data_IF_258101861890
#
_entry.id   IF_258101861890
#
_cell.length_a   1.000
_cell.length_b   1.000
_cell.length_c   1.000
_cell.angle_alpha   90.00
_cell.angle_beta   90.00
_cell.angle_gamma   90.00
#
_symmetry.space_group_name_H-M   'P 1'
#
loop_
_entity.id
_entity.type
_entity.pdbx_description
1 polymer ?
#
# COMPACT_ATOMS: atom_id res chain seq x y z
N UNK A 1 -18.76 -22.09 14.37
CA UNK A 1 -20.16 -23.06 14.20
C UNK A 1 -21.37 -22.46 14.56
N UNK A 2 -21.59 -22.08 13.19
CA UNK A 2 -23.06 -21.36 13.25
C UNK A 2 -24.28 -22.61 13.53
N UNK A 3 -25.25 -22.19 14.68
CA UNK A 3 -25.94 -23.48 15.37
C UNK A 3 -26.74 -23.70 14.05
N UNK A 4 -26.54 -24.90 13.82
CA UNK A 4 -28.10 -25.68 12.83
C UNK A 4 -29.30 -24.81 12.81
N UNK A 5 -30.01 -24.67 14.05
CA UNK A 5 -30.96 -23.85 14.29
C UNK A 5 -30.91 -22.37 14.10
N UNK A 6 -30.03 -21.82 13.76
CA UNK A 6 -29.87 -20.79 13.26
C UNK A 6 -29.59 -20.26 11.87
N UNK A 7 -29.14 -21.55 11.13
CA UNK A 7 -29.18 -21.68 9.35
C UNK A 7 -30.80 -22.13 9.30
N UNK A 8 -31.67 -23.12 9.93
CA UNK A 8 -33.24 -23.44 9.56
C UNK A 8 -33.25 -22.01 10.09
N UNK A 9 -34.16 -21.47 10.88
CA UNK A 9 -35.03 -20.24 11.07
C UNK A 9 -34.60 -19.12 10.51
N UNK A 10 -33.14 -18.82 10.52
CA UNK A 10 -32.65 -17.58 9.55
C UNK A 10 -32.19 -17.26 8.27
N UNK A 11 -32.65 -18.17 7.60
CA UNK A 11 -32.68 -18.37 5.91
C UNK A 11 -33.88 -17.95 5.67
N UNK A 12 -35.05 -18.94 6.04
CA UNK A 12 -36.60 -18.20 5.53
C UNK A 12 -36.46 -16.76 6.44
N UNK A 13 -36.63 -16.78 7.33
CA UNK A 13 -36.39 -14.89 7.43
C UNK A 13 -36.06 -13.93 6.53
N UNK A 14 -34.71 -14.08 6.48
CA UNK A 14 -34.33 -13.56 5.48
C UNK A 14 -33.85 -13.37 3.99
N UNK A 15 -35.01 -14.82 3.54
CA UNK A 15 -35.36 -15.01 2.00
C UNK A 15 -36.81 -13.98 2.19
N UNK A 16 -37.66 -14.14 3.15
CA UNK A 16 -38.68 -13.31 2.96
C UNK A 16 -38.76 -11.79 3.13
N UNK A 17 -37.61 -11.19 3.91
CA UNK A 17 -36.91 -9.64 4.40
C UNK A 17 -36.71 -9.54 3.07
N UNK A 18 -35.84 -10.04 2.18
CA UNK A 18 -35.23 -9.43 0.58
C UNK A 18 -36.43 -9.91 -0.41
N UNK A 19 -37.19 -10.71 -0.34
CA UNK A 19 -37.82 -10.95 -1.13
C UNK A 19 -39.17 -9.84 -1.10
N UNK A 20 -39.54 -9.44 -0.01
CA UNK A 20 -40.59 -8.32 0.35
C UNK A 20 -39.44 -6.68 -0.01
N UNK A 21 -38.59 -6.75 0.11
CA UNK A 21 -37.97 -5.34 -0.53
C UNK A 21 -37.44 -5.52 -1.85
N UNK A 22 -37.40 -6.16 -2.40
CA UNK A 22 -37.30 -6.71 -3.54
C UNK A 22 -38.80 -6.41 -4.43
N UNK A 23 -39.97 -7.03 -3.78
CA UNK A 23 -41.53 -6.80 -4.84
C UNK A 23 -41.58 -5.14 -4.66
N UNK A 24 -41.09 -4.48 -3.39
CA UNK A 24 -41.25 -3.02 -3.68
C UNK A 24 -40.39 -2.20 -4.82
N UNK A 25 -39.95 -3.11 -5.55
CA UNK A 25 -38.96 -2.32 -7.06
C UNK A 25 -40.07 -2.62 -8.38
N UNK A 26 -39.97 -1.61 -8.77
CA UNK A 26 -41.57 -2.08 -10.34
C UNK A 26 -40.39 -2.52 -10.96
N UNK A 27 -39.30 -2.90 -11.31
CA UNK A 27 -38.38 -3.45 -12.49
C UNK A 27 -39.04 -5.40 -12.72
N UNK A 28 -38.58 -5.35 -13.69
CA UNK A 28 -39.30 -6.53 -13.86
C UNK A 28 -38.13 -8.10 -13.60
N UNK A 29 -36.92 -7.50 -13.44
CA UNK A 29 -36.00 -8.46 -12.79
C UNK A 29 -36.34 -8.82 -11.25
N UNK A 30 -36.43 -7.76 -10.81
CA UNK A 30 -36.90 -7.44 -8.73
C UNK A 30 -37.94 -8.38 -8.69
N UNK A 31 -39.24 -8.08 -9.55
CA UNK A 31 -39.97 -9.04 -9.70
C UNK A 31 -40.26 -10.51 -9.73
N UNK A 32 -39.19 -10.74 -10.48
CA UNK A 32 -39.10 -12.29 -10.85
C UNK A 32 -38.31 -12.57 -9.31
N UNK A 33 -37.03 -11.71 -9.25
CA UNK A 33 -36.36 -11.77 -8.10
C UNK A 33 -37.39 -12.46 -6.67
N UNK A 34 -38.17 -11.37 -6.50
CA UNK A 34 -38.83 -11.44 -5.37
C UNK A 34 -39.82 -12.78 -5.75
N UNK A 35 -40.76 -13.44 -6.03
CA UNK A 35 -41.29 -14.28 -6.38
C UNK A 35 -40.69 -15.28 -6.06
N UNK A 36 -39.32 -15.26 -6.93
CA UNK A 36 -38.42 -16.99 -6.93
C UNK A 36 -37.38 -16.88 -5.24
N UNK A 37 -37.06 -16.17 -5.04
CA UNK A 37 -37.01 -16.06 -3.21
C UNK A 37 -38.43 -16.35 -2.48
N UNK A 38 -39.03 -15.92 -2.16
CA UNK A 38 -40.88 -16.13 -1.73
C UNK A 38 -40.93 -18.16 -2.01
N UNK A 39 -40.85 -18.41 -3.23
CA UNK A 39 -40.75 -19.91 -3.27
C UNK A 39 -39.63 -20.28 -2.93
N UNK A 40 -38.57 -20.27 -2.83
CA UNK A 40 -37.88 -20.73 -1.88
C UNK A 40 -37.72 -20.72 -0.01
N UNK A 41 -38.04 -19.84 0.13
CA UNK A 41 -38.49 -19.72 1.71
C UNK A 41 -39.66 -20.73 1.98
N UNK A 42 -40.79 -20.66 1.11
CA UNK A 42 -41.86 -21.70 1.19
C UNK A 42 -41.25 -23.57 0.68
N UNK A 43 -40.72 -23.42 0.61
CA UNK A 43 -40.36 -24.73 0.04
C UNK A 43 -38.91 -25.18 1.33
N UNK A 44 -38.44 -24.14 1.89
CA UNK A 44 -37.50 -24.75 3.17
C UNK A 44 -38.35 -24.70 4.68
N UNK A 45 -39.36 -23.69 4.85
CA UNK A 45 -40.78 -23.64 5.56
C UNK A 45 -41.04 -25.11 5.44
N UNK A 46 -41.39 -25.50 4.73
CA UNK A 46 -42.40 -26.96 4.13
C UNK A 46 -41.18 -28.35 4.57
N UNK A 47 -40.07 -27.84 4.68
CA UNK A 47 -39.00 -29.15 5.07
C UNK A 47 -39.09 -29.85 2.96
N UNK A 48 -39.46 -28.93 2.01
CA UNK A 48 -38.85 -29.64 0.78
C UNK A 48 -37.68 -29.68 0.53
N UNK A 49 -36.59 -28.61 1.35
CA UNK A 49 -35.09 -28.42 1.31
C UNK A 49 -34.52 -29.50 2.49
N UNK A 50 -34.01 -30.59 2.08
CA UNK A 50 -33.18 -30.80 3.31
C UNK A 50 -32.16 -30.59 4.31
N UNK A 51 -32.16 -30.56 5.60
CA UNK A 51 -31.14 -29.93 6.33
C UNK A 51 -29.71 -30.75 5.30
N UNK A 52 -29.38 -31.70 4.77
CA UNK A 52 -28.36 -32.25 4.62
C UNK A 52 -27.97 -32.05 3.23
N UNK A 53 -29.04 -31.22 2.75
CA UNK A 53 -28.63 -30.35 0.85
C UNK A 53 -28.44 -29.05 1.57
N UNK A 54 -28.81 -28.52 2.60
CA UNK A 54 -28.58 -26.97 3.06
C UNK A 54 -26.87 -27.51 3.45
N UNK A 55 -26.54 -28.21 4.22
CA UNK A 55 -25.12 -28.71 4.91
C UNK A 55 -24.18 -28.93 3.81
N UNK A 56 -24.41 -29.06 2.53
CA UNK A 56 -23.97 -29.55 1.79
C UNK A 56 -23.26 -28.07 0.55
N UNK A 57 -24.48 -27.61 0.30
CA UNK A 57 -24.63 -26.00 -0.13
C UNK A 57 -23.71 -25.04 0.57
N UNK A 58 -23.61 -25.34 1.97
CA UNK A 58 -22.67 -24.72 2.71
C UNK A 58 -21.25 -24.70 2.67
N UNK A 59 -20.87 -26.09 2.69
CA UNK A 59 -19.53 -26.27 2.52
C UNK A 59 -19.10 -26.25 1.39
N UNK A 60 -20.05 -26.26 0.25
CA UNK A 60 -19.39 -25.44 -1.05
C UNK A 60 -18.98 -23.73 -1.05
N UNK A 61 -20.39 -23.09 -0.79
CA UNK A 61 -20.44 -22.12 -0.34
C UNK A 61 -19.25 -21.60 0.34
N UNK A 62 -18.58 -21.86 2.13
CA UNK A 62 -17.15 -22.33 2.41
C UNK A 62 -16.01 -22.29 1.69
N UNK A 63 -16.16 -23.15 1.09
CA UNK A 63 -14.92 -23.50 0.22
C UNK A 63 -14.96 -22.22 -1.39
N UNK A 64 -15.84 -22.00 -1.46
CA UNK A 64 -15.79 -20.86 -2.30
C UNK A 64 -15.43 -19.46 -1.75
N UNK A 65 -15.65 -19.37 -0.69
CA UNK A 65 -15.28 -18.34 0.02
C UNK A 65 -13.80 -18.31 0.50
N UNK A 66 -13.47 -19.57 0.96
CA UNK A 66 -11.90 -19.70 1.78
C UNK A 66 -10.79 -19.69 0.05
N UNK A 67 -11.18 -20.11 -0.93
CA UNK A 67 -10.66 -20.20 -2.60
C UNK A 67 -11.02 -18.39 -3.09
N UNK A 68 -11.62 -17.64 -2.81
CA UNK A 68 -11.80 -16.36 -3.14
C UNK A 68 -11.02 -15.52 -2.54
N UNK A 69 -11.30 -15.83 -1.03
CA UNK A 69 -9.91 -15.22 -0.35
C UNK A 69 -8.37 -15.34 0.12
N UNK A 70 -8.30 -17.10 -0.83
CA UNK A 70 -6.97 -17.48 -0.98
C UNK A 70 -6.10 -16.69 -2.12
N UNK A 71 -7.47 -15.98 -3.34
CA UNK A 71 -6.91 -15.15 -4.46
C UNK A 71 -6.26 -14.41 -4.06
N UNK A 72 -7.55 -13.34 -3.30
CA UNK A 72 -7.32 -12.12 -2.81
C UNK A 72 -5.99 -12.16 -1.94
N UNK A 73 -5.37 -12.83 -1.59
CA UNK A 73 -4.44 -13.11 -0.53
C UNK A 73 -2.98 -12.83 -1.55
N UNK A 74 -3.39 -13.99 -2.27
CA UNK A 74 -2.08 -13.92 -3.52
C UNK A 74 -2.22 -12.80 -4.75
N UNK A 75 -2.98 -11.95 -4.94
CA UNK A 75 -3.17 -11.11 -5.48
C UNK A 75 -1.93 -10.05 -4.90
N UNK A 76 -2.59 -9.66 -3.35
CA UNK A 76 -1.63 -8.30 -2.57
C UNK A 76 -0.55 -8.78 -2.19
N UNK A 77 -0.37 -10.19 -2.11
CA UNK A 77 1.52 -10.46 -1.92
C UNK A 77 1.56 -10.38 -3.11
N UNK A 78 1.55 -11.01 -4.31
CA UNK A 78 1.87 -10.07 -5.38
C UNK A 78 2.42 -8.86 -5.90
N UNK A 79 1.47 -8.01 -5.59
CA UNK A 79 1.34 -6.48 -5.72
C UNK A 79 2.21 -5.86 -4.29
N UNK A 80 2.48 -6.67 -3.37
CA UNK A 80 3.01 -5.92 -2.37
C UNK A 80 4.75 -6.50 -2.86
N UNK A 81 4.66 -7.56 -3.54
CA UNK A 81 5.91 -8.22 -3.52
C UNK A 81 6.88 -7.42 -4.78
N UNK A 82 6.08 -6.89 -5.86
CA UNK A 82 6.28 -5.97 -6.67
C UNK A 82 6.70 -4.43 -6.36
N UNK A 83 6.10 -4.16 -5.83
CA UNK A 83 6.24 -2.52 -4.46
C UNK A 83 7.59 -2.90 -4.01
N UNK A 84 8.03 -3.77 -3.37
CA UNK A 84 8.95 -4.12 -2.15
C UNK A 84 10.39 -4.19 -3.69
N UNK A 85 10.22 -4.66 -4.23
CA UNK A 85 11.03 -5.03 -5.72
C UNK A 85 11.63 -3.49 -6.18
N UNK A 86 10.51 -2.74 -6.65
CA UNK A 86 10.30 -1.10 -7.04
C UNK A 86 11.46 -0.37 -5.91
N UNK A 87 10.92 -0.38 -4.90
CA UNK A 87 11.46 0.43 -4.02
C UNK A 87 12.84 -0.04 -3.38
N UNK A 88 12.88 -1.46 -3.53
CA UNK A 88 14.37 -1.95 -3.39
C UNK A 88 15.51 -2.13 -4.50
N UNK A 89 14.58 -1.25 -5.61
CA UNK A 89 15.46 -1.11 -6.76
C UNK A 89 16.28 0.10 -6.98
N UNK A 90 17.98 -0.09 -7.07
CA UNK A 90 18.80 0.86 -6.36
C UNK A 90 19.65 1.43 -7.45
N UNK A 91 18.51 1.85 -8.31
CA UNK A 91 19.34 2.71 -9.73
C UNK A 91 19.59 3.86 -9.16
N UNK A 92 20.94 3.70 -9.44
CA UNK A 92 22.13 4.94 -9.37
C UNK A 92 21.64 6.30 -10.35
N UNK A 93 20.54 6.29 -10.90
CA UNK A 93 20.03 7.57 -11.57
C UNK A 93 18.92 8.16 -10.61
N UNK A 94 17.89 7.78 -10.46
CA UNK A 94 17.00 7.89 -9.24
C UNK A 94 18.20 8.74 -7.62
N UNK A 95 19.18 8.14 -7.24
CA UNK A 95 19.80 8.70 -5.95
C UNK A 95 20.66 9.37 -6.46
N UNK A 96 21.36 10.08 -7.59
CA UNK A 96 22.08 11.12 -8.20
C UNK A 96 21.36 12.64 -8.25
N UNK A 97 19.74 12.10 -8.99
CA UNK A 97 18.66 13.02 -9.48
C UNK A 97 18.67 14.26 -8.20
N UNK A 98 18.42 14.25 -7.25
CA UNK A 98 18.17 14.23 -5.98
C UNK A 98 19.18 15.26 -5.70
N UNK A 99 20.59 15.01 -5.55
CA UNK A 99 21.60 15.60 -5.72
C UNK A 99 21.84 16.95 -6.49
N UNK A 100 21.86 16.46 -7.80
CA UNK A 100 22.18 17.12 -9.15
C UNK A 100 21.20 18.47 -9.31
N UNK A 101 20.00 18.69 -8.39
CA UNK A 101 18.75 19.41 -8.47
C UNK A 101 19.62 20.28 -7.69
N UNK A 102 20.20 20.29 -6.49
CA UNK A 102 20.54 21.12 -5.81
C UNK A 102 21.66 21.75 -6.05
N UNK A 103 22.48 20.92 -7.00
CA UNK A 103 23.91 21.78 -7.46
C UNK A 103 23.22 22.78 -8.60
N UNK A 104 22.64 21.97 -9.53
CA UNK A 104 22.58 23.26 -10.03
C UNK A 104 21.50 24.93 -9.92
N UNK A 105 20.41 24.65 -8.69
CA UNK A 105 20.08 25.70 -7.92
C UNK A 105 20.91 26.10 -7.77
N UNK A 106 21.97 25.93 -6.96
CA UNK A 106 23.69 26.68 -6.37
C UNK A 106 24.03 27.38 -7.16
N UNK A 107 24.16 26.85 -8.38
CA UNK A 107 25.03 27.45 -9.66
C UNK A 107 24.38 28.13 -10.32
N UNK A 108 22.90 28.28 -10.52
CA UNK A 108 21.98 29.41 -10.68
C UNK A 108 22.40 30.30 -9.95
N UNK A 109 21.83 30.14 -8.96
CA UNK A 109 22.06 31.11 -7.58
C UNK A 109 23.26 31.99 -7.50
N UNK A 110 24.51 31.13 -7.39
CA UNK A 110 25.74 32.01 -7.44
C UNK A 110 25.87 32.58 -8.63
N UNK A 111 25.62 32.33 -9.95
CA UNK A 111 25.42 32.94 -11.19
C UNK A 111 24.85 34.92 -10.92
N UNK A 112 23.48 34.19 -10.51
CA UNK A 112 22.17 35.22 -10.71
C UNK A 112 22.79 36.22 -9.51
N UNK A 113 23.61 35.97 -8.35
CA UNK A 113 24.30 36.88 -7.24
C UNK A 113 25.58 37.82 -8.02
N UNK A 114 26.16 36.71 -8.84
CA UNK A 114 27.73 37.44 -9.42
C UNK A 114 27.46 38.56 -10.46
N UNK A 115 25.80 38.25 -11.19
CA UNK A 115 25.48 39.17 -12.28
C UNK A 115 25.15 40.67 -11.74
N UNK A 116 24.16 40.49 -9.89
CA UNK A 116 24.02 41.32 -9.78
C UNK A 116 25.01 42.35 -9.03
N UNK A 117 26.34 41.44 -8.21
CA UNK A 117 27.29 41.96 -8.02
C UNK A 117 28.11 43.31 -9.20
N UNK A 118 27.98 42.54 -10.26
CA UNK A 118 28.81 42.98 -11.34
C UNK A 118 28.05 44.50 -11.72
N UNK A 119 26.55 44.41 -11.75
CA UNK A 119 25.62 45.92 -12.14
C UNK A 119 25.66 46.79 -11.28
N UNK A 120 25.85 46.40 -10.03
CA UNK A 120 26.20 47.47 -8.68
C UNK A 120 27.56 48.01 -8.90
N UNK A 121 28.95 46.91 -9.05
CA UNK A 121 29.87 47.97 -9.13
C UNK A 121 30.17 48.53 -10.47
N UNK A 122 29.91 48.06 -11.44
CA UNK A 122 30.17 48.41 -13.20
C UNK A 122 29.32 49.45 -14.07
N UNK A 123 27.57 48.84 -14.05
CA UNK A 123 26.55 49.43 -14.02
C UNK A 123 25.47 50.04 -13.40
N UNK A 124 26.29 51.04 -12.33
CA UNK A 124 25.47 51.51 -11.28
C UNK A 124 24.09 52.07 -11.80
N UNK A 125 24.49 52.78 -12.48
CA UNK A 125 22.87 53.62 -13.35
C UNK A 125 21.69 52.94 -13.44
N UNK A 126 21.54 51.64 -13.61
CA UNK A 126 21.22 50.38 -14.15
C UNK A 126 20.41 49.32 -12.79
N UNK A 127 21.42 49.41 -11.77
CA UNK A 127 21.42 48.71 -10.71
C UNK A 127 20.08 48.91 -10.04
N UNK A 128 19.18 50.22 -9.93
CA UNK A 128 17.97 50.06 -9.62
C UNK A 128 17.17 48.89 -10.60
N UNK A 129 16.42 49.35 -12.17
CA UNK A 129 15.91 48.51 -12.71
C UNK A 129 16.19 47.31 -12.56
N UNK A 130 17.57 46.97 -12.61
CA UNK A 130 17.87 44.88 -12.08
C UNK A 130 17.39 44.66 -10.52
N UNK A 131 17.74 45.57 -9.63
CA UNK A 131 16.90 44.70 -8.48
C UNK A 131 15.74 45.23 -8.39
N UNK A 132 14.98 46.14 -8.83
CA UNK A 132 13.56 46.01 -9.35
C UNK A 132 12.87 44.89 -9.85
N UNK A 133 14.02 44.28 -11.06
CA UNK A 133 13.50 42.72 -11.89
C UNK A 133 13.75 41.82 -10.96
N UNK A 134 14.95 41.57 -9.62
CA UNK A 134 15.25 40.70 -9.23
C UNK A 134 13.94 40.44 -7.73
N UNK A 135 13.68 41.72 -7.52
CA UNK A 135 12.15 41.26 -7.23
C UNK A 135 11.15 40.52 -7.20
N UNK A 136 10.68 41.19 -8.68
CA UNK A 136 9.90 40.06 -9.45
C UNK A 136 9.88 38.60 -9.51
N UNK A 137 11.35 38.39 -9.02
CA UNK A 137 12.16 36.72 -9.47
C UNK A 137 11.50 35.97 -8.20
N UNK A 138 11.52 36.88 -6.74
CA UNK A 138 11.12 35.85 -5.85
C UNK A 138 9.70 35.08 -5.84
N UNK A 139 8.62 35.10 -6.40
CA UNK A 139 7.68 34.27 -6.93
C UNK A 139 8.45 32.83 -7.04
N UNK A 140 9.24 32.81 -7.72
CA UNK A 140 9.91 31.62 -8.74
C UNK A 140 10.59 30.63 -7.38
N UNK A 141 11.76 31.88 -6.59
CA UNK A 141 12.69 31.44 -5.82
C UNK A 141 11.97 30.99 -4.18
N UNK A 142 10.56 31.40 -4.37
CA UNK A 142 10.17 30.83 -3.68
C UNK A 142 9.67 29.70 -3.44
N UNK A 143 8.92 28.71 -3.85
CA UNK A 143 8.78 27.59 -4.83
C UNK A 143 9.96 26.99 -5.18
N UNK A 144 11.20 27.19 -5.75
CA UNK A 144 12.23 26.57 -5.56
C UNK A 144 12.97 26.18 -4.31
N UNK A 145 12.97 27.20 -3.56
CA UNK A 145 13.54 27.01 -2.34
C UNK A 145 12.84 26.05 -1.18
N UNK A 146 11.12 26.25 -0.90
CA UNK A 146 10.20 25.40 -0.59
C UNK A 146 10.51 23.76 -0.90
N UNK A 147 10.72 23.44 -2.22
CA UNK A 147 10.82 22.47 -2.44
C UNK A 147 12.16 21.66 -2.00
N UNK A 148 13.40 22.67 -2.28
CA UNK A 148 14.64 22.49 -1.75
C UNK A 148 14.69 21.98 0.18
N UNK A 149 14.01 22.49 0.80
CA UNK A 149 13.78 22.44 1.90
C UNK A 149 12.82 21.55 2.70
N UNK A 150 11.87 20.98 1.69
CA UNK A 150 11.52 19.52 1.96
C UNK A 150 12.60 18.36 1.71
N UNK A 151 13.24 18.98 0.62
CA UNK A 151 14.15 17.74 0.72
C UNK A 151 15.86 17.60 1.70
N UNK A 152 15.93 18.52 1.76
CA UNK A 152 16.84 18.50 2.74
C UNK A 152 16.22 18.30 4.37
N UNK A 153 14.85 18.49 4.64
CA UNK A 153 14.07 18.06 6.04
C UNK A 153 13.95 16.83 5.70
N UNK A 154 13.74 15.78 4.52
CA UNK A 154 13.03 14.23 4.43
C UNK A 154 14.57 13.75 4.64
N UNK A 155 16.07 14.17 3.70
CA UNK A 155 16.67 13.97 3.69
C UNK A 155 17.80 13.78 5.00
N UNK A 156 17.42 14.52 5.79
CA UNK A 156 17.65 14.82 7.54
C UNK A 156 17.28 14.01 7.91
N UNK A 157 16.14 13.56 8.38
CA UNK A 157 14.70 12.51 8.47
C UNK A 157 15.46 11.11 8.57
N UNK A 158 15.81 11.30 7.58
CA UNK A 158 16.31 10.08 6.60
C UNK A 158 17.71 9.00 7.60
N UNK A 159 18.75 10.61 8.03
CA UNK A 159 20.15 10.10 8.28
C UNK A 159 19.49 9.91 9.90
N UNK A 160 18.55 10.77 10.84
CA UNK A 160 18.41 10.70 11.87
C UNK A 160 18.19 9.22 12.16
N UNK A 161 17.34 8.23 11.12
CA UNK A 161 16.61 6.72 11.58
C UNK A 161 17.65 5.67 11.15
N UNK A 162 18.95 6.71 10.77
CA UNK A 162 20.53 5.64 11.45
C UNK A 162 20.80 5.55 12.49
N UNK A 163 20.84 5.50 13.54
CA UNK A 163 21.32 5.51 14.34
C UNK A 163 22.82 4.76 14.35
N UNK A 164 24.27 5.07 14.62
CA UNK A 164 25.61 3.75 14.41
C UNK A 164 25.59 2.84 13.86
N UNK A 165 25.85 2.96 12.92
CA UNK A 165 26.79 1.98 12.41
C UNK A 165 28.33 2.51 12.74
N UNK A 166 28.57 2.47 14.28
CA UNK A 166 29.75 2.06 14.93
C UNK A 166 30.85 2.10 14.30
N UNK A 167 32.02 2.62 14.54
CA UNK A 167 33.52 2.27 14.32
C UNK A 167 33.65 0.78 14.98
N UNK A 168 33.46 -0.62 13.93
CA UNK A 168 34.07 -2.11 14.64
C UNK A 168 35.94 -1.42 14.43
N UNK A 169 35.92 -1.49 15.96
CA UNK A 169 37.61 -1.79 15.97
C UNK A 169 37.66 -3.41 15.44
N UNK A 170 38.67 -3.18 14.59
CA UNK A 170 39.06 -4.51 14.15
C UNK A 170 39.73 -5.44 15.32
N UNK A 171 39.52 -6.53 15.30
CA UNK A 171 39.63 -7.01 15.91
C UNK A 171 40.14 -8.45 14.79
N UNK A 172 41.01 -8.71 14.44
CA UNK A 172 41.45 -9.47 13.35
C UNK A 172 41.70 -11.00 14.92
N UNK A 173 40.92 -12.03 14.81
CA UNK A 173 42.20 -13.17 14.99
C UNK A 173 40.49 -14.40 14.31
N UNK A 174 41.49 -15.38 13.36
CA UNK A 174 41.66 -16.88 13.34
C UNK A 174 39.88 -17.16 13.02
N UNK A 175 39.98 -17.90 11.85
CA UNK A 175 39.30 -19.38 11.72
C UNK A 175 39.39 -20.28 12.41
N UNK A 176 38.18 -21.01 13.16
CA UNK A 176 37.96 -22.46 13.43
C UNK A 176 36.54 -22.58 12.88
N UNK A 177 36.12 -24.11 12.31
CA UNK A 177 35.29 -24.62 11.65
C UNK A 177 34.33 -24.97 12.54
N UNK A 178 32.98 -25.03 11.66
CA UNK A 178 31.77 -25.47 11.87
C UNK A 178 31.40 -26.65 12.70
N UNK A 179 30.69 -27.09 13.56
CA UNK A 179 30.22 -28.09 14.27
C UNK A 179 29.38 -28.64 12.79
N UNK A 180 29.13 -29.74 12.52
CA UNK A 180 28.35 -31.00 11.75
C UNK A 180 26.76 -30.90 12.00
N UNK A 181 25.50 -30.87 11.29
CA UNK A 181 24.49 -31.18 11.11
C UNK A 181 24.25 -32.57 12.01
N UNK A 182 24.00 -32.40 12.53
CA UNK A 182 23.31 -33.85 13.64
C UNK A 182 21.60 -34.35 13.54
N UNK A 183 21.21 -35.29 12.63
CA UNK A 183 20.12 -35.57 12.18
C UNK A 183 19.44 -36.28 13.14
N UNK A 184 18.24 -35.90 13.99
CA UNK A 184 17.45 -36.66 14.27
C UNK A 184 16.37 -37.40 14.18
N UNK A 185 17.20 -38.62 13.38
CA UNK A 185 15.31 -39.65 13.17
C UNK A 185 15.40 -40.14 14.72
N UNK A 186 14.08 -41.07 14.58
CA UNK A 186 13.69 -41.81 15.33
C UNK A 186 13.13 -41.03 17.10
N UNK A 187 11.76 -40.67 16.88
CA UNK A 187 10.77 -41.23 18.63
C UNK A 187 9.68 -41.89 17.72
N UNK A 188 10.36 -43.63 17.94
CA UNK A 188 9.15 -44.65 17.55
C UNK A 188 8.38 -44.32 18.85
N UNK A 189 6.93 -44.33 18.53
CA UNK A 189 5.81 -44.93 19.25
C UNK A 189 6.30 -46.11 19.68
N UNK A 190 5.56 -46.47 21.41
CA UNK A 190 5.65 -47.41 22.08
C UNK A 190 4.24 -47.29 22.37
N UNK A 191 3.47 -48.30 22.42
CA UNK A 191 2.39 -49.23 23.15
C UNK A 191 1.10 -48.47 24.34
#
# INVERSE_FOLDING_TARGET
MVSPVLLQMGLPVLASIVSEALGTIKHPAAQVASKSLGQVSDALSMGQITPEQMAEANRHAEKMAEVAAQENVAAYQQVNESLRAEVASSDPYVRRMRPTFGYLMALTWAAQMLALAYVIVFETAQADIVLQSMESLGTIWMVGLSVLGIYVYKRSEEKRITPSQGVKPSIKNSVAPAPSVQTRQNYKVNE
#
